data_IF_760337629434
#
_entry.id   IF_760337629434
#
_cell.length_a   1.000
_cell.length_b   1.000
_cell.length_c   1.000
_cell.angle_alpha   90.00
_cell.angle_beta   90.00
_cell.angle_gamma   90.00
#
_symmetry.space_group_name_H-M   'P 1'
#
loop_
_entity.id
_entity.type
_entity.pdbx_description
1 polymer ?
#
# COMPACT_ATOMS: atom_id res chain seq x y z
N UNK A 1 -3.90 -21.37 2.97
CA UNK A 1 -2.75 -20.25 1.56
C UNK A 1 -1.90 -19.70 2.91
N UNK A 2 -0.79 -19.73 3.51
CA UNK A 2 0.16 -18.67 4.36
C UNK A 2 0.84 -17.82 3.02
N UNK A 3 0.58 -16.82 2.77
CA UNK A 3 1.13 -16.04 1.76
C UNK A 3 2.65 -15.22 2.83
N UNK A 4 3.32 -16.28 2.09
CA UNK A 4 4.46 -15.57 2.75
C UNK A 4 4.58 -14.04 2.11
N UNK A 5 4.29 -12.63 3.01
CA UNK A 5 5.04 -11.59 2.68
C UNK A 5 6.16 -11.69 1.78
N UNK A 6 7.20 -12.20 1.92
CA UNK A 6 8.42 -12.56 0.80
C UNK A 6 8.17 -12.86 -0.07
N UNK A 7 7.01 -13.07 -1.11
CA UNK A 7 6.71 -13.23 -2.27
C UNK A 7 6.04 -11.53 -3.09
N UNK A 8 6.05 -10.76 -2.19
CA UNK A 8 5.87 -9.39 -2.33
C UNK A 8 6.84 -8.58 -2.20
N UNK A 9 7.62 -7.79 -2.93
CA UNK A 9 8.52 -6.51 -2.40
C UNK A 9 7.92 -5.24 -1.87
N UNK A 10 8.19 -4.91 -1.25
CA UNK A 10 7.83 -3.66 -0.24
C UNK A 10 7.58 -2.21 -1.61
N UNK A 11 6.74 -1.98 -1.70
CA UNK A 11 6.17 -1.00 -2.69
C UNK A 11 7.56 0.25 -2.67
N UNK A 12 7.85 0.80 -1.79
CA UNK A 12 8.92 1.85 -2.19
C UNK A 12 10.45 1.73 -1.26
N UNK A 13 10.95 0.58 -0.87
CA UNK A 13 12.35 0.01 -1.37
C UNK A 13 12.84 -1.19 -1.82
N UNK A 14 11.75 -2.19 -2.65
CA UNK A 14 12.09 -3.12 -3.04
C UNK A 14 12.35 -4.21 -2.20
N UNK A 15 12.88 -4.29 -0.90
CA UNK A 15 13.26 -5.34 0.11
C UNK A 15 11.77 -6.48 0.01
N UNK A 16 12.11 -7.33 0.84
CA UNK A 16 11.06 -8.47 0.88
C UNK A 16 9.70 -7.90 2.13
N UNK A 17 8.64 -7.58 1.64
CA UNK A 17 7.90 -7.05 2.71
C UNK A 17 7.20 -7.85 3.91
N UNK A 18 7.58 -7.60 5.02
CA UNK A 18 7.01 -8.11 6.15
C UNK A 18 5.88 -7.43 6.74
N UNK A 19 5.08 -6.33 6.47
CA UNK A 19 3.93 -6.25 6.68
C UNK A 19 2.41 -5.75 5.17
N UNK A 20 1.43 -5.74 5.74
CA UNK A 20 0.73 -4.82 4.87
C UNK A 20 -0.03 -3.87 5.53
N UNK A 21 0.19 -2.64 4.99
CA UNK A 21 -0.57 -1.43 5.79
C UNK A 21 -1.11 -0.35 4.87
N UNK A 22 -2.37 0.54 4.88
CA UNK A 22 -2.93 0.91 4.07
C UNK A 22 -2.78 0.61 2.66
N UNK A 23 -3.40 -0.98 2.59
CA UNK A 23 -3.20 -1.40 1.33
C UNK A 23 -2.00 -1.09 0.79
N UNK A 24 -1.43 -1.59 1.01
CA UNK A 24 0.21 -1.78 0.48
C UNK A 24 1.27 -2.69 1.02
N UNK A 25 1.94 -3.29 0.42
CA UNK A 25 2.58 -4.63 0.59
C UNK A 25 4.18 -3.64 0.97
N UNK A 26 4.70 -3.66 2.39
CA UNK A 26 5.41 -2.92 2.92
C UNK A 26 6.65 -3.56 3.97
N UNK A 27 7.88 -3.07 3.79
CA UNK A 27 8.73 -3.61 5.07
C UNK A 27 8.57 -3.15 6.33
N UNK A 28 9.00 -3.30 7.32
CA UNK A 28 8.70 -2.50 8.74
C UNK A 28 9.89 -1.69 9.08
N UNK A 29 10.18 -0.71 7.66
CA UNK A 29 10.88 0.17 7.53
C UNK A 29 10.32 1.60 8.22
N UNK A 30 9.98 2.43 8.98
CA UNK A 30 9.28 3.12 9.16
C UNK A 30 9.24 4.53 8.22
N UNK A 31 10.60 4.51 7.47
CA UNK A 31 10.16 5.60 6.73
C UNK A 31 9.00 4.57 5.30
N UNK A 32 8.94 3.62 5.04
CA UNK A 32 8.12 3.02 3.96
C UNK A 32 6.71 2.84 4.60
N UNK A 33 6.30 2.67 5.56
CA UNK A 33 5.48 2.63 5.91
C UNK A 33 4.59 4.38 5.93
N UNK A 34 5.39 5.27 6.19
CA UNK A 34 5.20 6.84 6.18
C UNK A 34 4.72 6.59 4.97
N UNK A 35 5.89 6.88 3.92
CA UNK A 35 5.31 6.75 2.14
C UNK A 35 4.02 5.66 2.41
N UNK A 36 3.60 4.51 2.77
CA UNK A 36 2.45 3.96 2.29
C UNK A 36 1.69 4.29 2.72
N UNK A 37 1.18 5.36 4.10
CA UNK A 37 0.30 6.27 4.84
C UNK A 37 0.51 7.63 3.98
N UNK A 38 0.83 8.17 3.51
CA UNK A 38 0.90 9.35 2.22
C UNK A 38 0.29 9.01 1.28
N UNK A 39 0.62 7.70 0.45
CA UNK A 39 0.04 7.10 -0.88
C UNK A 39 -1.00 6.77 -0.84
N UNK A 40 -1.59 5.92 0.62
CA UNK A 40 -2.61 5.29 0.19
C UNK A 40 -3.76 5.67 1.65
N UNK A 41 -2.91 5.46 2.93
CA UNK A 41 -3.41 5.49 3.97
C UNK A 41 -3.88 6.88 4.67
N UNK A 42 -3.94 7.79 4.36
CA UNK A 42 -4.69 9.24 5.20
C UNK A 42 -5.63 9.58 3.97
N UNK A 43 -6.32 10.40 4.88
CA UNK A 43 -7.06 11.70 3.86
C UNK A 43 -6.45 11.84 2.75
N UNK A 44 -5.08 12.54 2.62
CA UNK A 44 -4.43 12.53 1.62
C UNK A 44 -4.01 11.70 0.59
N UNK A 45 -4.11 10.15 0.74
CA UNK A 45 -3.96 9.53 0.35
C UNK A 45 -5.66 8.94 -0.67
N UNK A 46 -6.13 8.96 0.11
CA UNK A 46 -7.73 8.92 -0.53
C UNK A 46 -8.17 9.96 -1.31
N UNK A 47 -7.98 11.41 -0.97
CA UNK A 47 -7.95 12.50 -1.66
C UNK A 47 -6.99 12.49 -3.02
N UNK A 48 -6.22 12.10 -2.58
CA UNK A 48 -5.21 11.77 -3.96
C UNK A 48 -5.56 10.91 -5.12
N UNK A 49 -6.00 9.71 -4.48
CA UNK A 49 -6.81 8.62 -5.34
C UNK A 49 -8.05 8.90 -6.17
N UNK A 50 -9.03 9.90 -5.69
CA UNK A 50 -9.92 10.37 -5.92
C UNK A 50 -9.66 11.13 -6.56
N UNK A 51 -8.89 12.13 -6.85
CA UNK A 51 -8.33 13.41 -7.78
C UNK A 51 -7.49 12.61 -9.10
N UNK A 52 -6.92 11.87 -8.75
CA UNK A 52 -6.34 10.89 -9.78
C UNK A 52 -7.08 10.09 -10.47
N UNK A 53 -8.48 10.14 -10.41
CA UNK A 53 -9.56 9.48 -10.67
C UNK A 53 -9.56 7.92 -10.57
N UNK A 54 -8.72 6.80 -9.92
CA UNK A 54 -8.34 6.02 -9.21
C UNK A 54 -9.25 5.46 -8.18
N UNK A 55 -10.61 4.20 -8.39
CA UNK A 55 -11.45 4.07 -7.50
C UNK A 55 -10.70 3.13 -6.28
N UNK A 56 -11.04 3.62 -5.52
CA UNK A 56 -10.89 3.11 -3.84
C UNK A 56 -10.73 1.55 -3.71
N UNK A 57 -11.60 0.93 -4.20
CA UNK A 57 -11.68 -0.74 -4.89
C UNK A 57 -11.42 -1.16 -5.91
N UNK A 58 -11.32 -2.21 -6.38
CA UNK A 58 -11.15 -2.61 -7.67
C UNK A 58 -12.36 -2.74 -8.50
N UNK A 59 -12.67 -2.07 -9.39
CA UNK A 59 -14.32 -2.02 -10.23
C UNK A 59 -14.63 -3.43 -10.70
N UNK A 60 -14.26 -4.57 -10.46
CA UNK A 60 -14.42 -5.95 -10.10
C UNK A 60 -15.60 -6.38 -9.31
N UNK A 61 -15.34 -5.08 -7.92
CA UNK A 61 -16.15 -5.56 -6.89
C UNK A 61 -17.40 -4.12 -6.78
N UNK A 62 -17.54 -3.07 -7.47
CA UNK A 62 -18.52 -2.20 -7.47
C UNK A 62 -19.64 -2.93 -8.85
#
# INVERSE_FOLDING_TARGET
>A
MASNFEDYPCEFCGKPSTNVVYAAFVCDDPECIEKARIARGGPGGHMKRKAEGKPILPDELM
#
